data_IF_325363064603
#
_entry.id   IF_325363064603
#
_cell.length_a   1.000
_cell.length_b   1.000
_cell.length_c   1.000
_cell.angle_alpha   90.00
_cell.angle_beta   90.00
_cell.angle_gamma   90.00
#
_symmetry.space_group_name_H-M   'P 1'
#
loop_
_entity.id
_entity.type
_entity.pdbx_description
1 polymer ?
#
# COMPACT_ATOMS: atom_id res chain seq x y z
N UNK A 1 11.84 -36.19 -20.85
CA UNK A 1 12.02 -34.96 -22.00
C UNK A 1 13.36 -35.44 -21.67
N UNK A 2 14.20 -35.80 -22.89
CA UNK A 2 15.48 -36.26 -23.02
C UNK A 2 16.62 -35.35 -23.34
N UNK A 3 16.80 -34.63 -21.99
CA UNK A 3 17.87 -32.64 -23.07
C UNK A 3 19.16 -33.67 -23.60
N UNK A 4 19.09 -33.91 -25.04
CA UNK A 4 20.69 -34.40 -25.30
C UNK A 4 20.69 -32.64 -25.47
N UNK A 5 22.28 -32.65 -24.09
CA UNK A 5 23.34 -31.60 -24.69
C UNK A 5 24.09 -32.59 -25.32
N UNK A 6 23.91 -32.14 -26.51
CA UNK A 6 25.42 -32.40 -27.76
C UNK A 6 26.18 -31.43 -27.08
N UNK A 7 27.38 -31.24 -26.69
CA UNK A 7 28.61 -30.63 -25.78
C UNK A 7 29.22 -30.06 -27.25
N UNK A 8 28.69 -29.25 -27.98
CA UNK A 8 28.95 -28.29 -29.51
C UNK A 8 30.02 -27.48 -28.31
N UNK A 9 31.59 -27.91 -28.70
CA UNK A 9 31.93 -27.27 -28.28
C UNK A 9 32.16 -25.26 -28.57
N UNK A 10 31.98 -24.80 -27.43
CA UNK A 10 31.77 -23.28 -27.82
C UNK A 10 33.03 -22.65 -27.87
N UNK A 11 33.45 -22.53 -29.29
CA UNK A 11 34.90 -22.03 -29.93
C UNK A 11 34.68 -20.52 -29.66
N UNK A 12 34.48 -19.75 -28.16
CA UNK A 12 34.79 -18.44 -27.95
C UNK A 12 35.56 -17.68 -28.59
N UNK A 13 36.28 -18.08 -29.73
CA UNK A 13 37.13 -17.10 -30.00
C UNK A 13 38.22 -16.06 -29.38
N UNK A 14 38.29 -16.65 -28.25
CA UNK A 14 39.20 -15.58 -27.23
C UNK A 14 40.54 -17.02 -27.28
N UNK A 15 41.31 -16.75 -27.50
CA UNK A 15 42.74 -17.17 -27.08
C UNK A 15 43.34 -16.61 -26.08
N UNK A 16 43.93 -17.55 -25.21
CA UNK A 16 45.40 -16.97 -24.10
C UNK A 16 46.82 -16.95 -24.98
N UNK A 17 47.79 -16.29 -24.56
CA UNK A 17 49.20 -16.90 -25.28
C UNK A 17 49.39 -18.15 -24.74
N UNK A 18 50.28 -18.82 -25.45
CA UNK A 18 50.86 -20.15 -24.98
C UNK A 18 52.02 -20.17 -23.62
N UNK A 19 51.23 -21.40 -22.69
CA UNK A 19 51.67 -21.22 -21.34
C UNK A 19 51.07 -20.31 -20.51
N UNK A 20 50.52 -19.57 -20.40
CA UNK A 20 49.82 -17.70 -20.06
C UNK A 20 49.38 -18.53 -18.75
N UNK A 21 48.37 -19.29 -18.11
CA UNK A 21 48.67 -20.26 -16.85
C UNK A 21 49.60 -21.47 -16.33
N UNK A 22 50.43 -22.01 -17.00
CA UNK A 22 51.41 -22.54 -15.83
C UNK A 22 52.47 -21.26 -15.77
N UNK A 23 52.90 -20.26 -16.37
CA UNK A 23 54.12 -19.51 -15.92
C UNK A 23 54.06 -17.75 -15.51
N UNK A 24 52.60 -17.68 -15.51
CA UNK A 24 52.26 -16.54 -14.78
C UNK A 24 52.54 -16.22 -12.95
N UNK A 25 52.14 -17.61 -12.60
CA UNK A 25 51.86 -17.51 -11.28
C UNK A 25 54.03 -17.22 -10.84
N UNK A 26 54.68 -18.47 -11.79
CA UNK A 26 56.07 -17.88 -11.44
C UNK A 26 56.31 -16.63 -11.96
N UNK A 27 56.12 -16.26 -12.72
CA UNK A 27 56.55 -14.79 -13.43
C UNK A 27 55.96 -13.74 -12.40
N UNK A 28 55.10 -13.86 -11.82
CA UNK A 28 54.55 -12.90 -10.24
C UNK A 28 55.58 -12.98 -9.72
N UNK A 29 56.10 -14.23 -9.06
CA UNK A 29 56.37 -14.65 -7.93
C UNK A 29 57.93 -14.12 -8.06
N UNK A 30 58.60 -14.24 -9.17
CA UNK A 30 59.70 -14.05 -9.71
C UNK A 30 59.80 -12.41 -9.30
N UNK A 31 58.98 -11.58 -9.71
CA UNK A 31 59.02 -10.31 -9.98
C UNK A 31 58.53 -9.09 -8.33
N UNK A 32 57.92 -10.48 -7.68
CA UNK A 32 57.91 -9.65 -6.51
C UNK A 32 58.76 -9.72 -5.42
N UNK A 33 58.70 -8.04 -4.49
CA UNK A 33 59.84 -8.25 -3.85
C UNK A 33 59.28 -7.67 -2.20
N UNK A 34 58.09 -8.27 -1.67
CA UNK A 34 57.34 -8.22 -0.45
C UNK A 34 56.53 -6.62 -0.59
N UNK A 35 56.87 -5.46 -1.62
CA UNK A 35 55.37 -3.98 -1.71
C UNK A 35 55.51 -4.85 -3.34
N UNK A 36 53.98 -3.73 -3.51
CA UNK A 36 53.86 -3.66 -4.59
C UNK A 36 54.24 -2.66 -5.39
N UNK A 37 54.51 -2.96 -6.53
CA UNK A 37 55.21 -2.66 -7.67
C UNK A 37 54.48 -3.01 -8.88
N UNK A 38 54.20 -1.24 -9.78
CA UNK A 38 53.22 -1.92 -11.23
C UNK A 38 54.61 -2.46 -12.15
N UNK A 39 55.22 -2.54 -11.45
CA UNK A 39 56.53 -3.39 -12.81
C UNK A 39 56.07 -4.90 -12.63
N UNK A 40 55.54 -5.16 -11.60
CA UNK A 40 55.09 -6.74 -11.60
C UNK A 40 54.07 -7.22 -12.28
N UNK A 41 53.41 -6.21 -13.24
CA UNK A 41 52.23 -6.12 -13.93
C UNK A 41 52.22 -5.56 -15.40
N UNK A 42 52.37 -7.04 -16.12
CA UNK A 42 52.65 -6.53 -17.52
C UNK A 42 52.01 -5.40 -18.09
N UNK A 43 52.02 -4.45 -18.82
CA UNK A 43 51.26 -3.57 -19.49
C UNK A 43 50.48 -3.54 -20.56
N UNK A 44 50.41 -4.47 -21.26
CA UNK A 44 49.57 -5.43 -22.19
C UNK A 44 49.30 -6.50 -21.75
N UNK A 45 47.37 -6.42 -21.91
CA UNK A 45 47.03 -7.97 -22.06
C UNK A 45 47.17 -9.14 -22.79
N UNK A 46 47.36 -10.00 -22.24
CA UNK A 46 48.03 -11.54 -23.31
C UNK A 46 46.86 -11.73 -23.94
N UNK A 47 45.49 -11.42 -23.09
CA UNK A 47 44.20 -11.79 -23.99
C UNK A 47 44.43 -11.33 -25.32
N UNK A 48 44.05 -11.92 -26.41
CA UNK A 48 43.42 -11.25 -28.09
C UNK A 48 41.78 -11.77 -28.12
N UNK A 49 41.48 -11.14 -28.81
CA UNK A 49 40.05 -11.30 -29.34
C UNK A 49 39.99 -11.75 -30.55
N UNK A 50 38.68 -12.05 -31.06
CA UNK A 50 38.23 -12.34 -32.67
C UNK A 50 38.35 -10.62 -33.13
N UNK A 51 38.46 -10.94 -34.40
CA UNK A 51 38.35 -9.83 -35.29
C UNK A 51 36.75 -9.58 -35.32
N UNK A 52 36.53 -8.10 -35.69
CA UNK A 52 35.19 -7.44 -35.20
C UNK A 52 34.27 -8.26 -34.16
N UNK A 53 34.44 -8.55 -33.40
CA UNK A 53 34.05 -9.23 -32.20
C UNK A 53 32.83 -8.42 -31.81
N UNK A 54 33.32 -6.99 -31.30
CA UNK A 54 32.32 -5.79 -31.09
C UNK A 54 31.17 -6.22 -32.40
N UNK A 55 32.06 -5.63 -33.30
CA UNK A 55 30.75 -5.06 -34.32
C UNK A 55 29.99 -6.16 -34.57
N UNK A 56 30.82 -6.87 -34.80
CA UNK A 56 29.13 -8.66 -35.22
C UNK A 56 28.50 -8.48 -34.39
N UNK A 57 28.81 -8.56 -32.78
CA UNK A 57 28.24 -9.38 -32.13
C UNK A 57 27.37 -8.02 -31.45
N UNK A 58 27.06 -6.77 -31.72
CA UNK A 58 26.03 -5.81 -31.64
C UNK A 58 24.89 -6.38 -31.88
N UNK A 59 25.09 -6.42 -33.33
CA UNK A 59 24.00 -6.70 -34.04
C UNK A 59 23.34 -7.81 -34.04
N UNK A 60 23.67 -9.34 -33.54
CA UNK A 60 23.10 -10.35 -33.54
C UNK A 60 22.89 -9.84 -31.76
N UNK A 61 23.18 -8.98 -31.18
CA UNK A 61 22.42 -9.09 -29.63
C UNK A 61 21.14 -8.27 -29.78
N UNK A 62 21.38 -7.41 -30.94
CA UNK A 62 20.27 -6.75 -30.86
C UNK A 62 18.86 -7.68 -31.73
N UNK A 63 19.33 -8.15 -32.42
CA UNK A 63 18.32 -9.42 -32.98
C UNK A 63 17.33 -10.03 -32.07
N UNK A 64 18.35 -10.82 -31.01
CA UNK A 64 18.02 -11.27 -29.92
C UNK A 64 17.27 -10.90 -28.70
N UNK A 65 16.88 -9.15 -28.89
CA UNK A 65 16.06 -8.56 -27.90
C UNK A 65 15.11 -7.93 -28.72
N UNK A 66 13.71 -8.95 -28.45
CA UNK A 66 12.49 -8.83 -28.57
C UNK A 66 11.89 -7.56 -28.75
N UNK A 67 11.97 -6.63 -29.64
CA UNK A 67 10.53 -5.48 -29.83
C UNK A 67 9.20 -5.32 -29.94
N UNK A 68 9.47 -6.15 -28.25
CA UNK A 68 7.49 -6.19 -28.01
C UNK A 68 7.71 -4.38 -27.53
N UNK A 69 6.98 -3.60 -28.84
CA UNK A 69 6.02 -2.37 -28.64
C UNK A 69 5.01 -2.87 -27.47
N UNK A 70 5.12 -2.23 -26.63
CA UNK A 70 4.24 -2.35 -25.20
C UNK A 70 3.59 -0.97 -25.56
N UNK A 71 1.72 -1.30 -25.68
CA UNK A 71 1.11 -0.24 -25.48
C UNK A 71 1.39 0.64 -24.36
N UNK A 72 2.43 1.75 -24.33
CA UNK A 72 2.03 2.51 -23.07
C UNK A 72 0.79 3.47 -23.50
N UNK A 73 0.27 3.70 -22.34
CA UNK A 73 -1.51 4.33 -22.65
C UNK A 73 -0.47 5.47 -21.50
N UNK A 74 -0.59 6.01 -21.83
CA UNK A 74 -0.59 7.68 -20.75
C UNK A 74 -2.09 7.72 -19.92
N UNK A 75 -1.93 7.68 -18.82
CA UNK A 75 -3.06 8.28 -17.90
C UNK A 75 -3.20 9.67 -18.07
N UNK A 76 -4.46 10.03 -18.67
CA UNK A 76 -4.52 11.84 -18.23
C UNK A 76 -5.28 11.89 -17.08
N UNK A 77 -5.05 12.52 -16.30
CA UNK A 77 -5.96 12.76 -15.37
C UNK A 77 -7.06 13.65 -15.72
N UNK A 78 -8.29 13.14 -15.52
CA UNK A 78 -9.52 14.18 -15.78
C UNK A 78 -10.59 13.67 -14.58
N UNK A 79 -11.10 14.97 -14.31
CA UNK A 79 -12.06 14.80 -13.69
C UNK A 79 -12.97 15.01 -12.49
N UNK A 80 -11.57 15.84 -11.32
CA UNK A 80 -11.96 15.98 -9.86
C UNK A 80 -12.81 17.04 -9.82
N UNK A 81 -13.62 18.01 -10.60
CA UNK A 81 -14.81 19.31 -10.28
C UNK A 81 -15.76 18.35 -10.23
N UNK A 82 -16.41 17.33 -10.68
CA UNK A 82 -17.22 17.11 -11.34
C UNK A 82 -17.63 15.76 -9.77
N UNK A 83 -16.35 15.73 -9.11
CA UNK A 83 -16.64 14.52 -7.48
C UNK A 83 -17.01 15.55 -7.27
N UNK A 84 -16.53 16.83 -6.65
CA UNK A 84 -16.94 17.59 -5.75
C UNK A 84 -18.23 18.01 -5.61
N UNK A 85 -19.02 18.62 -6.68
CA UNK A 85 -20.30 18.64 -7.03
C UNK A 85 -20.90 17.21 -6.38
N UNK A 86 -21.06 16.25 -6.56
CA UNK A 86 -21.80 14.81 -6.37
C UNK A 86 -21.78 14.64 -4.73
N UNK A 87 -20.36 14.91 -4.11
CA UNK A 87 -20.04 14.69 -2.62
C UNK A 87 -20.94 15.66 -1.85
N UNK A 88 -20.84 17.48 -2.43
CA UNK A 88 -21.90 17.77 -1.39
C UNK A 88 -22.98 17.65 -1.82
N UNK A 89 -24.09 17.21 -3.09
CA UNK A 89 -25.32 16.96 -3.25
C UNK A 89 -25.86 15.48 -2.10
N UNK A 90 -25.04 14.47 -2.01
CA UNK A 90 -24.98 13.63 -1.15
C UNK A 90 -24.91 13.95 0.13
N UNK A 91 -23.96 14.29 0.81
CA UNK A 91 -23.87 14.84 1.96
C UNK A 91 -25.11 16.03 2.54
N UNK A 92 -26.16 16.63 1.35
CA UNK A 92 -27.32 17.25 1.77
C UNK A 92 -28.06 16.66 2.23
N UNK A 93 -28.19 15.95 1.00
CA UNK A 93 -29.64 14.83 1.61
C UNK A 93 -29.25 13.59 2.63
N UNK A 94 -28.28 13.50 2.49
CA UNK A 94 -28.09 12.59 4.53
C UNK A 94 -28.10 13.31 5.91
N UNK A 95 -27.80 14.59 5.45
CA UNK A 95 -27.73 15.60 6.50
C UNK A 95 -28.69 15.05 7.67
N UNK A 96 -30.13 15.63 6.83
CA UNK A 96 -31.08 15.69 7.71
C UNK A 96 -31.26 14.48 8.79
N UNK A 97 -31.19 13.02 8.20
CA UNK A 97 -30.70 11.95 9.01
C UNK A 97 -29.74 11.87 10.18
N UNK A 98 -28.72 12.44 10.35
CA UNK A 98 -28.46 12.60 11.43
C UNK A 98 -28.71 13.23 12.36
N UNK A 99 -29.68 15.37 12.14
CA UNK A 99 -29.55 15.91 13.25
C UNK A 99 -30.68 16.03 13.63
N UNK A 100 -31.96 15.19 13.08
CA UNK A 100 -33.32 15.03 13.91
C UNK A 100 -33.21 14.52 15.08
N UNK A 101 -32.28 13.81 15.43
CA UNK A 101 -32.68 13.14 17.02
C UNK A 101 -32.34 14.09 18.11
N UNK A 102 -32.17 15.37 17.74
CA UNK A 102 -31.45 15.99 18.88
C UNK A 102 -32.95 17.15 19.78
N UNK A 103 -33.60 17.53 18.59
CA UNK A 103 -34.47 18.13 19.82
C UNK A 103 -35.22 17.72 20.55
N UNK A 104 -36.11 16.45 20.21
CA UNK A 104 -36.70 15.91 21.32
C UNK A 104 -35.72 15.51 22.37
N UNK A 105 -35.30 15.47 22.77
CA UNK A 105 -34.55 14.89 23.80
C UNK A 105 -33.88 16.19 24.62
N UNK A 106 -34.01 17.11 24.15
CA UNK A 106 -33.75 18.63 24.88
C UNK A 106 -35.01 19.07 25.14
N UNK A 107 -36.26 18.45 24.84
CA UNK A 107 -37.72 19.03 25.13
C UNK A 107 -37.73 18.47 26.88
N UNK A 108 -37.30 16.69 26.54
CA UNK A 108 -37.74 16.64 27.71
C UNK A 108 -36.99 16.59 29.09
N UNK A 109 -35.66 16.63 28.58
CA UNK A 109 -34.82 16.93 30.12
C UNK A 109 -35.14 18.34 30.41
N UNK A 110 -35.35 19.17 29.87
CA UNK A 110 -35.91 20.71 29.72
C UNK A 110 -37.35 20.60 31.11
N UNK A 111 -38.20 19.59 30.21
CA UNK A 111 -39.31 19.38 31.36
C UNK A 111 -39.09 18.64 32.50
N UNK A 112 -38.57 17.65 32.51
CA UNK A 112 -38.36 17.17 33.77
C UNK A 112 -37.40 17.60 35.02
N UNK A 113 -36.53 18.64 34.39
CA UNK A 113 -36.12 19.76 35.40
C UNK A 113 -37.12 20.64 36.44
N UNK A 114 -37.72 21.11 34.98
CA UNK A 114 -38.71 22.31 35.32
C UNK A 114 -40.20 21.61 36.65
N UNK A 115 -40.44 20.07 36.18
CA UNK A 115 -41.21 19.60 37.14
C UNK A 115 -40.40 19.49 38.28
N UNK A 116 -39.53 18.96 38.52
CA UNK A 116 -38.27 18.85 39.96
C UNK A 116 -38.96 20.04 40.21
N UNK A 117 -37.95 21.03 39.61
CA UNK A 117 -38.34 22.36 40.55
C UNK A 117 -39.18 22.69 40.69
N UNK A 118 -40.55 22.80 41.00
CA UNK A 118 -41.79 23.25 41.14
C UNK A 118 -42.62 21.78 41.61
N UNK A 119 -42.16 20.91 42.48
CA UNK A 119 -42.69 19.21 42.52
C UNK A 119 -43.41 19.73 44.05
N UNK A 120 -43.05 20.71 44.78
CA UNK A 120 -43.64 21.32 46.14
C UNK A 120 -44.92 22.08 45.58
N UNK A 121 -45.17 22.45 44.81
CA UNK A 121 -46.07 23.50 44.23
C UNK A 121 -47.22 22.60 43.18
N UNK A 122 -46.62 21.78 43.00
CA UNK A 122 -47.89 20.90 41.75
C UNK A 122 -48.75 20.09 43.23
N UNK A 123 -50.11 19.48 42.80
CA UNK A 123 -50.77 18.51 43.38
C UNK A 123 -50.33 17.47 42.73
N UNK A 124 -50.03 16.39 43.48
CA UNK A 124 -50.71 14.95 43.03
C UNK A 124 -51.85 14.34 41.97
N UNK A 125 -53.03 15.49 42.14
CA UNK A 125 -54.17 15.27 41.68
C UNK A 125 -53.79 15.79 40.61
N UNK A 126 -53.45 17.02 40.23
CA UNK A 126 -53.12 17.62 39.12
C UNK A 126 -52.37 17.38 38.26
N UNK A 127 -51.22 16.37 38.38
CA UNK A 127 -50.14 15.83 38.13
C UNK A 127 -51.15 14.52 37.52
N UNK A 128 -51.65 13.85 38.07
CA UNK A 128 -52.49 12.44 37.75
C UNK A 128 -53.57 12.60 36.63
N UNK A 129 -54.34 13.81 36.60
CA UNK A 129 -55.01 14.08 35.28
C UNK A 129 -54.59 14.14 34.07
N UNK A 130 -53.37 14.56 34.08
CA UNK A 130 -52.40 15.02 32.71
C UNK A 130 -51.93 13.65 32.37
N UNK A 131 -51.70 12.71 32.63
CA UNK A 131 -51.10 10.90 32.15
C UNK A 131 -52.20 10.41 32.07
N UNK A 132 -51.91 10.00 30.61
CA UNK A 132 -52.88 8.88 29.97
C UNK A 132 -52.61 7.44 30.89
N UNK A 133 -53.57 6.60 30.05
CA UNK A 133 -53.61 5.02 30.75
C UNK A 133 -52.71 4.09 30.55
N UNK A 134 -51.67 4.56 29.24
CA UNK A 134 -50.48 3.50 29.48
C UNK A 134 -49.35 4.13 30.04
N UNK A 135 -49.04 5.82 30.54
CA UNK A 135 -48.85 5.73 31.95
C UNK A 135 -48.81 5.34 33.24
N UNK A 136 -50.42 5.55 33.61
CA UNK A 136 -50.61 4.76 34.74
C UNK A 136 -50.46 3.37 34.57
N UNK A 137 -50.80 2.62 33.81
CA UNK A 137 -50.81 1.44 33.64
C UNK A 137 -48.79 1.07 34.19
N UNK A 138 -47.75 1.98 33.57
CA UNK A 138 -46.42 1.50 34.11
C UNK A 138 -46.38 1.80 35.22
N UNK A 139 -46.47 2.92 35.81
CA UNK A 139 -46.26 3.30 37.21
C UNK A 139 -46.96 2.23 38.13
N UNK A 140 -48.62 1.96 38.13
CA UNK A 140 -48.81 0.48 38.39
C UNK A 140 -47.90 -0.58 38.79
N UNK A 141 -47.20 -1.57 37.84
CA UNK A 141 -46.56 -1.99 37.31
C UNK A 141 -45.26 -1.79 37.78
N UNK A 142 -44.78 -0.78 37.90
CA UNK A 142 -43.47 -0.53 38.63
C UNK A 142 -43.77 -0.64 40.34
N UNK A 143 -44.80 -0.03 40.82
CA UNK A 143 -45.05 0.08 42.04
C UNK A 143 -44.82 -1.20 42.73
N UNK A 144 -45.70 -2.52 42.07
CA UNK A 144 -46.30 -3.93 42.91
C UNK A 144 -44.94 -4.60 42.16
N UNK A 145 -43.65 -3.79 41.74
CA UNK A 145 -42.56 -4.86 41.28
C UNK A 145 -41.52 -3.90 42.66
N UNK A 146 -41.84 -2.90 42.85
CA UNK A 146 -40.99 -2.77 44.35
C UNK A 146 -41.27 -2.41 45.25
N UNK A 147 -42.78 -3.24 45.91
CA UNK A 147 -43.38 -3.42 46.84
C UNK A 147 -43.06 -4.89 46.97
N UNK A 148 -42.64 -5.85 46.12
CA UNK A 148 -42.06 -7.31 46.34
C UNK A 148 -40.54 -7.28 46.70
N UNK A 149 -39.52 -6.82 47.27
CA UNK A 149 -38.46 -6.47 47.65
C UNK A 149 -38.82 -5.90 49.14
#
# INVERSE_FOLDING_TARGET
>A
MKTNLENKKVTSGFTTPNNYFEELPATILSKWNGAYNSSIIPSKTGFSIPENYFSENEGKLMDLIPHKNSKVISIKPKLYWVTSMAAVLLITIMLPLFYNSTEITKTELATQDYLEVHKDELSDYEVGVLLDNEDLESLENELIYNNLK
#
